data_IF_993600674830
#
_entry.id   IF_993600674830
#
_cell.length_a   1.000
_cell.length_b   1.000
_cell.length_c   1.000
_cell.angle_alpha   90.00
_cell.angle_beta   90.00
_cell.angle_gamma   90.00
#
_symmetry.space_group_name_H-M   'P 1'
#
loop_
_entity.id
_entity.type
_entity.pdbx_description
1 polymer ?
#
# COMPACT_ATOMS: atom_id res chain seq x y z
N UNK A 1 7.88 8.81 8.74
CA UNK A 1 8.43 9.16 10.01
C UNK A 1 7.49 8.83 11.04
N UNK A 2 8.18 8.54 12.52
CA UNK A 2 7.33 7.75 13.37
C UNK A 2 6.28 8.25 13.99
N UNK A 3 5.21 8.28 13.35
CA UNK A 3 3.66 8.87 13.72
C UNK A 3 2.49 7.61 13.97
N UNK A 4 2.11 7.92 14.86
CA UNK A 4 1.11 6.55 14.89
C UNK A 4 -0.31 7.13 14.34
N UNK A 5 -0.70 8.17 14.08
CA UNK A 5 -1.45 8.94 13.49
C UNK A 5 -0.91 10.59 12.74
N UNK A 6 -1.56 10.15 11.82
CA UNK A 6 -1.03 11.39 10.44
C UNK A 6 -2.11 11.17 9.23
N UNK A 7 -2.34 12.94 8.95
CA UNK A 7 -3.42 13.03 7.76
C UNK A 7 -2.62 14.31 6.86
N UNK A 8 -2.68 13.57 5.92
CA UNK A 8 -2.84 14.56 4.63
C UNK A 8 -3.55 15.02 3.96
N UNK A 9 -3.12 16.28 3.53
CA UNK A 9 -3.61 17.18 2.86
C UNK A 9 -3.45 17.51 1.35
N UNK A 10 -4.84 16.97 0.66
CA UNK A 10 -4.63 16.65 -0.96
C UNK A 10 -5.15 17.33 -1.71
N UNK A 11 -4.45 18.15 -2.91
CA UNK A 11 -5.67 18.96 -4.23
C UNK A 11 -5.65 17.90 -5.00
N UNK A 12 -6.42 17.98 -5.85
CA UNK A 12 -7.18 16.56 -6.63
C UNK A 12 -6.39 17.02 -7.84
N UNK A 13 -5.74 16.03 -8.72
CA UNK A 13 -5.57 16.62 -9.48
C UNK A 13 -4.88 15.56 -10.58
N UNK A 14 -4.91 15.14 -11.75
CA UNK A 14 -4.56 14.28 -12.46
C UNK A 14 -3.48 13.87 -12.46
N UNK A 15 -2.49 15.19 -12.58
CA UNK A 15 -1.01 15.11 -12.28
C UNK A 15 -0.38 15.32 -11.10
N UNK A 16 -1.00 14.29 -10.20
CA UNK A 16 -0.58 14.91 -9.17
C UNK A 16 0.11 12.82 -8.36
N UNK A 17 1.17 12.54 -7.68
CA UNK A 17 1.98 11.20 -7.54
C UNK A 17 1.21 10.92 -6.74
N UNK A 18 0.77 11.16 -5.51
CA UNK A 18 -0.44 10.04 -5.06
C UNK A 18 -1.36 9.96 -5.21
N UNK A 19 -1.81 8.59 -5.21
CA UNK A 19 -2.92 7.73 -5.42
C UNK A 19 -4.24 7.68 -4.08
N UNK A 20 -5.01 8.49 -3.99
CA UNK A 20 -5.96 8.40 -2.92
C UNK A 20 -7.25 7.17 -3.09
N UNK A 21 -7.36 6.52 -2.54
CA UNK A 21 -8.68 5.88 -1.96
C UNK A 21 -9.56 6.49 -1.16
N UNK A 22 -11.00 6.72 -1.66
CA UNK A 22 -11.83 7.02 -1.25
C UNK A 22 -13.53 6.03 -1.33
N UNK A 23 -13.70 6.65 -0.63
CA UNK A 23 -15.51 5.92 -0.79
C UNK A 23 -16.93 7.17 -1.26
N UNK A 24 -17.03 6.89 -2.39
CA UNK A 24 -18.43 8.14 -2.42
C UNK A 24 -19.48 7.89 -1.59
N UNK A 25 -19.55 6.90 -0.57
CA UNK A 25 -20.72 6.64 -0.37
C UNK A 25 -20.49 6.83 1.59
N UNK A 26 -19.46 7.59 1.81
CA UNK A 26 -19.21 8.13 3.04
C UNK A 26 -17.70 8.99 3.32
N UNK A 27 -17.41 9.31 3.87
CA UNK A 27 -16.21 10.07 4.47
C UNK A 27 -14.81 9.39 4.52
N UNK A 28 -14.93 8.27 4.20
CA UNK A 28 -13.34 7.54 3.85
C UNK A 28 -12.80 7.39 3.06
N UNK A 29 -11.33 8.07 3.52
CA UNK A 29 -10.16 8.39 2.75
C UNK A 29 -8.42 8.21 2.96
N UNK A 30 -7.77 7.38 2.25
CA UNK A 30 -6.52 7.41 2.61
C UNK A 30 -5.42 7.25 1.44
N UNK A 31 -4.66 7.86 2.03
CA UNK A 31 -3.43 7.39 1.15
C UNK A 31 -3.63 6.50 0.72
N UNK A 32 -2.78 5.26 -0.95
CA UNK A 32 -3.11 4.38 -1.15
C UNK A 32 -2.37 3.13 -0.51
N UNK A 33 -1.06 3.57 0.51
CA UNK A 33 -0.31 3.25 1.48
C UNK A 33 -0.81 3.07 2.75
N UNK A 34 -2.25 3.54 2.45
CA UNK A 34 -2.82 3.18 4.40
C UNK A 34 -3.97 2.94 4.24
N UNK A 35 -4.08 2.86 2.67
CA UNK A 35 -5.83 2.54 2.42
C UNK A 35 -6.26 1.15 2.75
N UNK A 36 -7.11 0.83 3.25
CA UNK A 36 -7.98 -0.43 3.97
C UNK A 36 -8.81 -0.98 3.34
N UNK A 37 -9.02 -1.88 2.64
CA UNK A 37 -10.89 -2.54 1.79
C UNK A 37 -11.29 -3.73 2.15
N UNK A 38 -12.17 -4.14 2.30
CA UNK A 38 -13.03 -5.07 2.37
C UNK A 38 -12.60 -5.99 1.54
N UNK A 39 -12.05 -7.17 1.22
CA UNK A 39 -11.77 -8.16 0.22
C UNK A 39 -12.80 -8.99 -0.04
N UNK A 40 -13.17 -9.09 -1.76
CA UNK A 40 -14.50 -10.20 -1.97
C UNK A 40 -14.16 -11.46 -1.27
N UNK A 41 -14.81 -12.39 -0.81
CA UNK A 41 -14.97 -13.40 -0.45
C UNK A 41 -15.20 -14.41 -1.74
N UNK A 42 -14.84 -15.70 -1.44
CA UNK A 42 -14.45 -16.38 -2.36
C UNK A 42 -14.87 -17.71 -1.91
N UNK A 43 -16.00 -17.83 -3.01
CA UNK A 43 -16.61 -18.94 -2.63
C UNK A 43 -16.30 -20.34 -3.79
N UNK A 44 -15.43 -20.86 -3.02
CA UNK A 44 -14.97 -22.30 -4.03
C UNK A 44 -14.89 -23.80 -2.81
N UNK A 45 -16.74 -23.56 -2.13
CA UNK A 45 -16.97 -24.92 -1.68
C UNK A 45 -16.57 -25.39 -0.54
N UNK A 46 -16.44 -26.33 -0.31
CA UNK A 46 -16.09 -26.88 0.50
C UNK A 46 -14.15 -27.67 0.39
N UNK A 47 -13.44 -27.77 1.16
CA UNK A 47 -11.85 -27.71 1.04
C UNK A 47 -11.57 -29.46 0.60
N UNK A 48 -11.08 -29.05 -0.58
CA UNK A 48 -10.72 -30.50 -1.52
C UNK A 48 -9.52 -30.92 -1.10
N UNK A 49 -9.07 -31.99 -1.47
CA UNK A 49 -7.39 -32.79 -0.98
C UNK A 49 -6.85 -31.88 -2.12
N UNK A 50 -5.48 -31.33 -1.89
CA UNK A 50 -4.46 -31.07 -2.20
C UNK A 50 -3.92 -31.29 -3.15
N UNK A 51 -3.57 -31.30 -4.89
CA UNK A 51 -3.69 -31.90 -6.14
C UNK A 51 -2.10 -31.19 -6.83
N UNK A 52 -1.32 -31.75 -6.72
CA UNK A 52 -0.65 -31.28 -7.68
C UNK A 52 -0.29 -31.40 -9.21
N UNK A 53 -0.41 -30.33 -9.99
CA UNK A 53 -0.68 -30.07 -11.19
C UNK A 53 0.55 -29.36 -12.11
N UNK A 54 0.71 -29.68 -12.59
CA UNK A 54 1.85 -29.29 -14.02
C UNK A 54 1.43 -28.33 -14.98
N UNK A 55 2.17 -27.30 -14.98
CA UNK A 55 2.32 -26.09 -15.59
C UNK A 55 3.49 -25.38 -16.06
N UNK A 56 3.94 -25.47 -17.47
CA UNK A 56 4.90 -26.00 -17.89
C UNK A 56 5.15 -24.58 -18.82
N UNK A 57 6.42 -23.67 -18.43
CA UNK A 57 6.27 -22.50 -18.30
C UNK A 57 5.66 -21.19 -18.04
N UNK A 58 4.57 -21.63 -16.92
CA UNK A 58 4.01 -20.54 -16.35
C UNK A 58 4.03 -20.19 -14.72
N UNK A 59 4.87 -18.33 -14.49
CA UNK A 59 5.61 -18.48 -13.97
C UNK A 59 4.91 -17.17 -13.27
N UNK A 60 3.89 -16.64 -13.83
CA UNK A 60 2.61 -15.34 -13.73
C UNK A 60 1.46 -15.71 -13.11
N UNK A 61 0.58 -15.24 -12.31
CA UNK A 61 -0.53 -15.02 -11.94
C UNK A 61 -1.31 -15.38 -13.05
N UNK A 62 -1.49 -14.66 -14.00
CA UNK A 62 -1.97 -14.39 -15.32
C UNK A 62 -1.82 -15.83 -15.99
N UNK A 63 -0.38 -15.95 -16.57
CA UNK A 63 -0.29 -16.95 -17.13
C UNK A 63 -1.11 -18.30 -16.61
N UNK A 64 -0.72 -18.67 -14.90
CA UNK A 64 -1.26 -19.65 -14.41
C UNK A 64 -2.47 -19.50 -14.17
N UNK A 65 -3.22 -18.85 -14.21
CA UNK A 65 -4.56 -18.50 -14.52
C UNK A 65 -5.36 -19.07 -15.23
N UNK A 66 -4.55 -18.18 -16.57
CA UNK A 66 -4.93 -18.49 -18.15
C UNK A 66 -4.93 -20.06 -18.49
N UNK A 67 -4.05 -20.62 -17.66
CA UNK A 67 -3.87 -22.19 -18.21
C UNK A 67 -4.38 -23.34 -17.20
N UNK A 68 -4.86 -22.74 -16.12
CA UNK A 68 -5.97 -23.61 -14.99
C UNK A 68 -7.03 -23.20 -15.31
N UNK A 69 -7.39 -22.17 -16.07
CA UNK A 69 -9.12 -21.32 -16.06
C UNK A 69 -9.53 -21.33 -14.60
N UNK A 70 -8.78 -20.96 -14.46
CA UNK A 70 -9.14 -19.81 -13.03
C UNK A 70 -9.33 -18.69 -13.06
N UNK A 71 -10.07 -17.93 -12.12
CA UNK A 71 -9.85 -16.44 -12.06
C UNK A 71 -8.10 -16.18 -11.06
N UNK A 72 -7.94 -14.83 -11.49
CA UNK A 72 -6.78 -14.71 -10.53
C UNK A 72 -6.75 -14.77 -9.02
N UNK A 73 -8.28 -13.93 -8.64
CA UNK A 73 -8.39 -13.88 -7.07
C UNK A 73 -8.44 -15.45 -6.61
N UNK A 74 -8.27 -16.82 -7.41
CA UNK A 74 -8.56 -18.38 -6.95
C UNK A 74 -6.90 -18.50 -6.64
N UNK A 75 -6.46 -17.99 -7.10
CA UNK A 75 -4.32 -18.09 -6.75
C UNK A 75 -4.27 -17.22 -5.76
N UNK A 76 -2.53 -17.75 -5.39
CA UNK A 76 -2.20 -16.95 -3.85
C UNK A 76 -0.32 -17.32 -4.71
N UNK A 77 0.09 -16.17 -4.66
CA UNK A 77 1.22 -15.74 -4.77
C UNK A 77 2.20 -15.21 -3.76
N UNK A 78 3.43 -15.26 -3.98
CA UNK A 78 4.93 -15.45 -3.57
C UNK A 78 5.24 -14.41 -3.56
N UNK A 79 5.88 -13.44 -3.04
CA UNK A 79 6.38 -11.92 -2.83
C UNK A 79 7.63 -12.05 -1.69
N UNK A 80 8.92 -12.10 -2.01
CA UNK A 80 9.90 -12.11 -1.07
C UNK A 80 10.86 -10.94 -0.84
N UNK A 81 11.11 -10.63 0.04
CA UNK A 81 11.38 -9.35 0.68
C UNK A 81 12.78 -9.41 1.42
N UNK A 82 13.53 -8.94 1.79
CA UNK A 82 14.61 -8.72 2.99
C UNK A 82 14.47 -7.87 3.55
N UNK A 83 13.83 -8.23 5.09
CA UNK A 83 14.14 -7.19 6.25
C UNK A 83 14.43 -7.15 7.13
N UNK A 84 15.37 -6.55 7.18
CA UNK A 84 16.78 -6.40 8.38
C UNK A 84 17.75 -7.40 8.24
N UNK A 85 17.98 -7.46 7.16
CA UNK A 85 18.99 -8.58 6.24
C UNK A 85 18.39 -9.72 6.41
N UNK A 86 17.30 -10.10 6.85
CA UNK A 86 16.71 -11.88 6.88
C UNK A 86 15.59 -11.70 5.35
N UNK A 87 15.62 -13.00 4.74
CA UNK A 87 14.67 -13.68 4.05
C UNK A 87 12.81 -13.32 4.66
N UNK A 88 12.15 -12.64 4.18
CA UNK A 88 10.90 -12.79 4.37
C UNK A 88 9.79 -13.39 3.11
N UNK A 89 8.68 -14.14 3.60
CA UNK A 89 8.22 -14.87 2.53
C UNK A 89 6.92 -14.16 2.81
N UNK A 90 6.28 -13.22 1.94
CA UNK A 90 4.47 -12.43 2.11
C UNK A 90 4.02 -13.83 0.96
N UNK A 91 3.03 -13.81 1.10
CA UNK A 91 1.84 -14.81 0.57
C UNK A 91 0.18 -13.84 0.55
N UNK A 92 -0.05 -13.83 -0.41
CA UNK A 92 -1.09 -12.67 -1.22
C UNK A 92 -1.71 -13.53 -1.74
N UNK A 93 -2.61 -13.12 -2.18
CA UNK A 93 -4.03 -13.57 -2.81
C UNK A 93 -3.64 -12.67 -4.67
N UNK A 94 -3.71 -13.57 -5.64
CA UNK A 94 -2.88 -13.43 -6.78
C UNK A 94 -3.37 -12.22 -7.86
N UNK A 95 -4.82 -11.52 -7.44
CA UNK A 95 -5.05 -10.67 -7.87
C UNK A 95 -5.12 -9.57 -7.35
N UNK A 96 -4.21 -9.33 -6.12
CA UNK A 96 -3.79 -8.30 -5.21
C UNK A 96 -2.63 -7.91 -5.44
N UNK A 97 -2.20 -7.15 -5.22
CA UNK A 97 -0.71 -6.46 -5.29
C UNK A 97 -0.22 -5.95 -3.91
N UNK A 98 1.12 -6.34 -3.34
CA UNK A 98 1.95 -6.25 -1.95
C UNK A 98 1.94 -4.72 -1.86
N UNK A 99 1.63 -4.12 -0.65
CA UNK A 99 2.32 -2.59 0.12
C UNK A 99 3.05 -2.94 0.61
N UNK A 100 4.03 -2.23 0.44
CA UNK A 100 5.44 -2.24 1.15
C UNK A 100 5.25 -1.89 2.47
N UNK A 101 4.51 -0.62 2.39
CA UNK A 101 4.24 0.37 3.57
C UNK A 101 3.52 0.02 5.30
N UNK A 102 2.63 -1.09 4.29
CA UNK A 102 2.22 -2.02 5.35
C UNK A 102 2.51 -2.91 5.58
N UNK A 103 3.54 -3.42 4.91
CA UNK A 103 4.44 -4.68 5.50
C UNK A 103 5.12 -4.17 6.81
N UNK A 104 6.04 -3.03 5.91
CA UNK A 104 7.09 -2.38 6.63
C UNK A 104 6.59 -2.20 8.65
N UNK A 105 5.34 -1.94 8.77
CA UNK A 105 4.39 -1.30 9.65
C UNK A 105 4.19 -2.51 10.52
N UNK A 106 3.92 -3.41 10.01
CA UNK A 106 3.14 -4.67 10.58
C UNK A 106 4.68 -5.47 11.24
N UNK A 107 6.00 -5.05 10.55
CA UNK A 107 6.72 -5.58 10.98
C UNK A 107 7.47 -5.34 12.18
N UNK A 108 7.39 -3.61 11.68
CA UNK A 108 8.50 -2.81 12.55
C UNK A 108 9.31 -2.55 12.25
N UNK A 109 9.95 -2.55 11.08
CA UNK A 109 11.47 -2.92 10.69
C UNK A 109 12.37 -1.40 10.27
N UNK A 110 13.34 -1.46 10.30
CA UNK A 110 14.22 -0.65 9.28
C UNK A 110 14.27 -0.34 8.15
N UNK A 111 14.55 -1.59 7.72
CA UNK A 111 14.91 -1.59 6.57
C UNK A 111 13.82 -2.85 5.51
N UNK A 112 13.29 -2.56 4.71
CA UNK A 112 12.32 -3.65 3.62
C UNK A 112 12.50 -2.99 2.22
N UNK A 113 13.02 -3.95 1.68
CA UNK A 113 12.87 -4.02 -0.19
C UNK A 113 12.94 -5.70 -0.40
N UNK A 114 12.45 -5.73 -1.99
CA UNK A 114 12.34 -6.98 -2.51
C UNK A 114 13.66 -7.74 -2.62
N UNK A 115 13.47 -9.09 -2.40
CA UNK A 115 14.62 -9.74 -2.32
C UNK A 115 15.06 -9.84 -4.07
N UNK A 116 16.75 -9.60 -4.36
CA UNK A 116 16.76 -10.31 -5.49
C UNK A 116 16.61 -11.48 -6.23
N UNK A 117 16.69 -11.64 -7.52
CA UNK A 117 17.11 -13.19 -7.79
C UNK A 117 17.98 -13.67 -7.22
N UNK A 118 19.62 -13.94 -6.67
CA UNK A 118 20.33 -14.52 -6.25
C UNK A 118 20.07 -14.90 -4.98
N UNK A 119 19.30 -13.68 -4.23
CA UNK A 119 18.98 -14.27 -2.67
C UNK A 119 17.42 -15.43 -2.94
N UNK A 120 17.31 -15.15 -3.75
CA UNK A 120 15.72 -16.00 -3.89
C UNK A 120 16.58 -18.12 -3.99
N UNK A 121 17.00 -17.57 -4.87
CA UNK A 121 17.88 -19.12 -5.25
C UNK A 121 18.79 -19.35 -4.30
N UNK A 122 18.69 -18.73 -3.71
CA UNK A 122 19.72 -18.79 -2.21
C UNK A 122 19.41 -20.16 -1.18
N UNK A 123 18.51 -18.49 -0.96
CA UNK A 123 17.22 -19.59 -0.45
C UNK A 123 16.45 -20.87 -1.04
N UNK A 124 17.04 -21.30 -1.67
CA UNK A 124 16.31 -22.70 -2.63
C UNK A 124 14.83 -22.46 -2.79
N UNK A 125 14.27 -21.03 -3.07
CA UNK A 125 12.83 -20.62 -3.25
C UNK A 125 12.92 -20.83 -4.95
N UNK A 126 12.25 -21.52 -5.39
CA UNK A 126 11.98 -22.19 -6.81
C UNK A 126 11.13 -20.48 -7.42
N UNK A 127 11.16 -19.47 -7.84
CA UNK A 127 10.51 -18.29 -8.00
C UNK A 127 9.55 -18.63 -9.32
N UNK A 128 8.60 -18.08 -9.03
CA UNK A 128 7.16 -18.46 -10.37
C UNK A 128 6.17 -19.78 -9.96
N UNK A 129 6.75 -20.39 -8.81
CA UNK A 129 6.25 -21.70 -8.74
C UNK A 129 6.43 -22.09 -6.97
N UNK A 130 6.63 -20.56 -6.25
CA UNK A 130 6.79 -20.69 -4.78
C UNK A 130 5.32 -20.90 -4.10
N UNK A 131 5.26 -21.53 -3.08
CA UNK A 131 4.32 -21.03 -1.81
C UNK A 131 4.75 -21.54 -0.39
N UNK A 132 4.23 -21.33 0.29
CA UNK A 132 4.48 -21.70 2.08
C UNK A 132 4.33 -23.27 2.22
N UNK A 133 3.61 -23.77 1.21
CA UNK A 133 3.66 -25.24 1.41
C UNK A 133 4.51 -26.07 1.86
N UNK A 134 4.77 -26.74 3.06
CA UNK A 134 6.10 -27.33 3.58
C UNK A 134 7.34 -26.61 3.35
N UNK A 135 7.15 -25.39 3.60
CA UNK A 135 8.03 -24.19 3.75
C UNK A 135 8.75 -24.09 5.12
N UNK A 136 10.15 -24.49 5.45
CA UNK A 136 10.02 -24.05 7.00
C UNK A 136 11.88 -23.02 6.85
N UNK A 137 11.89 -22.38 7.84
CA UNK A 137 13.10 -21.63 8.20
C UNK A 137 13.38 -20.61 7.59
N UNK A 138 11.70 -20.04 7.07
CA UNK A 138 11.94 -18.48 6.62
C UNK A 138 10.49 -17.91 7.02
N UNK A 139 10.27 -16.81 7.65
CA UNK A 139 9.35 -16.48 7.77
C UNK A 139 8.10 -16.02 7.03
N UNK A 140 6.89 -16.74 7.53
CA UNK A 140 5.92 -16.14 6.54
C UNK A 140 4.98 -15.29 6.89
N UNK A 141 4.74 -14.32 6.20
CA UNK A 141 3.70 -13.38 5.95
C UNK A 141 2.51 -13.36 5.14
N UNK A 142 1.20 -13.37 5.77
CA UNK A 142 0.14 -13.56 4.56
C UNK A 142 -0.63 -12.32 5.07
N UNK A 143 -1.15 -12.27 3.74
CA UNK A 143 -2.21 -11.15 3.61
C UNK A 143 -3.36 -11.69 4.31
N UNK A 144 -4.61 -10.98 4.89
CA UNK A 144 -5.67 -11.49 5.30
C UNK A 144 -6.67 -11.89 4.43
N UNK A 145 -6.09 -11.56 2.87
CA UNK A 145 -7.04 -12.17 2.22
C UNK A 145 -6.71 -14.12 1.54
N UNK A 146 -5.75 -14.41 2.65
CA UNK A 146 -5.42 -16.11 2.45
C UNK A 146 -6.66 -16.54 3.03
N UNK A 147 -7.59 -16.11 3.88
CA UNK A 147 -8.87 -16.42 4.83
C UNK A 147 -10.07 -16.06 4.26
N UNK A 148 -9.94 -15.71 2.75
CA UNK A 148 -11.37 -15.21 1.84
C UNK A 148 -12.04 -15.99 1.00
N UNK A 149 -11.25 -17.43 1.69
CA UNK A 149 -11.79 -18.46 0.21
C UNK A 149 -11.31 -19.78 0.31
N UNK A 150 -11.65 -20.93 -0.18
CA UNK A 150 -10.90 -22.15 -0.52
C UNK A 150 -10.36 -22.66 -1.69
N UNK A 151 -9.51 -23.96 -1.40
CA UNK A 151 -8.77 -24.07 -2.77
C UNK A 151 -8.30 -23.70 -3.53
N UNK A 152 -7.59 -22.41 -3.15
CA UNK A 152 -6.67 -21.37 -3.81
C UNK A 152 -5.23 -22.41 -4.72
N UNK A 153 -4.72 -22.41 -5.86
CA UNK A 153 -3.75 -22.43 -6.88
C UNK A 153 -2.46 -21.53 -6.23
N UNK A 154 -1.62 -22.48 -5.18
CA UNK A 154 -0.05 -21.77 -5.49
C UNK A 154 0.67 -22.37 -5.59
N UNK A 155 1.79 -22.13 -6.08
CA UNK A 155 2.98 -22.64 -6.39
C UNK A 155 3.77 -23.92 -5.49
N UNK A 156 3.98 -24.97 -6.04
CA UNK A 156 4.30 -26.26 -6.33
C UNK A 156 5.49 -26.67 -5.25
N UNK A 157 6.57 -25.74 -5.51
CA UNK A 157 7.73 -25.38 -4.96
C UNK A 157 8.90 -26.27 -5.46
N UNK A 158 8.63 -26.81 -6.97
CA UNK A 158 9.51 -26.96 -7.77
C UNK A 158 8.80 -26.68 -9.08
N UNK A 159 10.29 -26.68 -10.07
CA UNK A 159 10.31 -25.80 -11.61
C UNK A 159 8.59 -26.22 -12.10
N UNK A 160 7.80 -25.68 -12.72
CA UNK A 160 6.71 -25.99 -13.77
C UNK A 160 5.57 -26.70 -13.16
N UNK A 161 5.70 -26.54 -11.96
CA UNK A 161 4.31 -27.10 -11.13
C UNK A 161 4.17 -26.15 -9.78
N UNK A 162 2.49 -26.51 -10.13
CA UNK A 162 1.77 -25.69 -8.40
C UNK A 162 0.63 -26.90 -7.89
N UNK A 163 0.28 -26.33 -7.05
CA UNK A 163 -0.84 -27.47 -6.32
C UNK A 163 -2.29 -26.40 -6.47
N UNK A 164 -2.79 -27.47 -6.85
CA UNK A 164 -4.50 -27.07 -6.13
C UNK A 164 -5.26 -27.54 -5.43
N UNK A 165 -6.25 -26.67 -4.34
CA UNK A 165 -6.84 -26.88 -3.55
C UNK A 165 -6.22 -26.65 -2.49
N UNK A 166 -5.28 -25.45 -2.32
CA UNK A 166 -4.28 -25.22 -1.38
C UNK A 166 -5.00 -24.12 -0.29
N UNK A 167 -5.32 -24.52 1.06
CA UNK A 167 -6.42 -24.16 2.16
C UNK A 167 -5.36 -23.88 3.21
N UNK A 168 -5.41 -22.64 3.48
CA UNK A 168 -5.04 -21.75 4.94
C UNK A 168 -6.36 -22.21 6.27
N UNK A 169 -5.93 -22.50 7.15
CA UNK A 169 -4.78 -22.73 7.65
C UNK A 169 -4.00 -24.45 7.76
N UNK A 170 -4.88 -25.04 6.72
CA UNK A 170 -4.60 -26.78 6.58
C UNK A 170 -3.36 -26.95 6.35
N UNK A 171 -2.58 -26.75 4.83
CA UNK A 171 -1.71 -26.51 3.65
C UNK A 171 -0.44 -26.11 4.43
N UNK A 172 -0.56 -24.97 4.93
CA UNK A 172 0.39 -23.72 5.50
C UNK A 172 0.28 -23.02 6.48
N UNK A 173 0.98 -22.55 7.70
CA UNK A 173 1.02 -21.47 8.45
C UNK A 173 1.40 -20.26 8.06
N UNK A 174 1.12 -19.15 8.94
CA UNK A 174 1.69 -17.73 8.81
C UNK A 174 2.12 -17.25 10.23
N UNK A 175 3.72 -16.60 10.52
CA UNK A 175 3.86 -16.34 11.56
C UNK A 175 2.70 -14.68 12.05
N UNK A 176 2.56 -14.04 10.64
CA UNK A 176 1.40 -12.87 10.50
C UNK A 176 0.92 -13.03 9.87
N UNK A 177 -0.51 -13.14 10.51
CA UNK A 177 -1.75 -12.29 8.83
C UNK A 177 -1.91 -11.42 9.74
N UNK A 178 -1.96 -10.66 8.18
CA UNK A 178 -2.07 -9.21 8.43
C UNK A 178 -2.58 -8.29 7.27
N UNK A 179 -3.19 -7.03 6.79
CA UNK A 179 -3.41 -6.67 6.21
C UNK A 179 -2.27 -5.92 5.23
N UNK A 180 -1.89 -6.52 3.99
CA UNK A 180 -0.71 -6.27 3.65
C UNK A 180 -0.90 -5.95 2.29
N UNK A 181 -2.04 -6.18 1.66
CA UNK A 181 -2.41 -5.83 0.04
C UNK A 181 -2.81 -4.36 -0.17
N UNK A 182 -2.86 -3.89 -1.24
CA UNK A 182 -2.91 -2.53 -1.78
C UNK A 182 -4.10 -2.59 -1.99
N UNK A 183 -5.26 -1.29 -1.61
CA UNK A 183 -6.78 -0.88 -1.64
C UNK A 183 -6.78 -0.62 -3.33
N UNK A 184 -7.62 -1.09 -3.43
CA UNK A 184 -8.02 -0.48 -4.99
C UNK A 184 -9.32 -0.16 -5.48
N UNK A 185 -9.92 0.63 -6.34
CA UNK A 185 -11.35 1.05 -6.49
C UNK A 185 -12.24 -0.31 -7.28
N UNK A 186 -13.14 -0.20 -6.74
CA UNK A 186 -13.99 -1.43 -6.89
C UNK A 186 -14.39 -2.16 -5.77
N UNK A 187 -13.17 -2.32 -4.55
CA UNK A 187 -13.51 -2.98 -3.40
C UNK A 187 -14.04 -2.46 -2.47
N UNK A 188 -14.64 -3.35 -1.70
CA UNK A 188 -15.91 -2.78 -0.30
C UNK A 188 -14.65 -2.14 0.82
N UNK A 189 -15.42 -0.64 1.10
CA UNK A 189 -15.10 -0.07 1.93
C UNK A 189 -14.91 -0.42 3.47
N UNK A 190 -14.01 -0.10 4.36
CA UNK A 190 -13.68 -0.77 5.79
C UNK A 190 -14.61 -0.25 6.42
N UNK A 191 -15.70 1.16 6.41
CA UNK A 191 -16.59 1.40 7.04
C UNK A 191 -17.79 1.51 6.74
N UNK A 192 -18.44 1.30 5.54
CA UNK A 192 -19.83 1.55 5.35
C UNK A 192 -20.26 0.06 4.52
N UNK A 193 -18.83 -0.65 3.95
CA UNK A 193 -19.52 -1.97 2.91
C UNK A 193 -19.74 -1.25 1.40
N UNK A 194 -19.81 0.17 0.57
CA UNK A 194 -19.83 0.81 0.00
C UNK A 194 -18.74 0.42 -1.38
N UNK A 195 -18.71 0.74 -2.31
CA UNK A 195 -17.88 0.59 -3.35
C UNK A 195 -16.85 1.52 -3.12
N UNK A 196 -15.18 1.35 -3.27
CA UNK A 196 -14.49 2.60 -3.53
C UNK A 196 -13.73 3.03 -4.00
N UNK A 197 -12.98 4.24 -4.44
CA UNK A 197 -12.93 4.57 -5.78
C UNK A 197 -11.36 5.64 -5.53
N UNK A 198 -10.36 5.79 -6.77
CA UNK A 198 -9.43 6.00 -6.38
C UNK A 198 -9.22 7.32 -7.39
N UNK A 199 -8.40 8.39 -7.04
CA UNK A 199 -8.42 9.36 -7.55
C UNK A 199 -6.73 9.84 -7.41
N UNK A 200 -6.48 10.88 -7.52
CA UNK A 200 -4.89 11.09 -7.44
C UNK A 200 -4.69 12.93 -7.08
N UNK A 201 -3.96 12.98 -6.26
CA UNK A 201 -3.72 13.97 -5.55
C UNK A 201 -2.18 14.29 -5.44
N UNK A 202 -1.89 16.14 -5.44
CA UNK A 202 -0.82 16.78 -4.69
C UNK A 202 -0.95 16.47 -3.31
N UNK A 203 0.12 15.86 -2.50
CA UNK A 203 0.20 16.51 -1.26
C UNK A 203 0.50 17.76 -1.10
N UNK A 204 0.03 18.84 -0.12
CA UNK A 204 0.34 19.81 -0.15
C UNK A 204 0.72 20.23 1.53
N UNK A 205 0.30 19.22 2.25
CA UNK A 205 0.83 19.55 3.58
C UNK A 205 0.35 18.41 4.62
N UNK A 206 0.75 18.08 5.00
CA UNK A 206 1.14 16.64 6.42
C UNK A 206 1.30 17.17 7.48
N UNK A 207 0.49 16.69 8.58
CA UNK A 207 0.28 16.85 10.13
C UNK A 207 0.67 15.28 10.79
N UNK A 208 1.22 15.06 11.86
CA UNK A 208 1.29 14.20 12.34
C UNK A 208 1.54 14.27 14.07
N UNK A 209 1.04 13.42 14.63
CA UNK A 209 1.39 13.25 16.06
C UNK A 209 2.36 12.24 16.15
N UNK A 210 3.56 13.16 16.98
CA UNK A 210 5.18 12.38 17.02
C UNK A 210 5.08 11.40 18.26
N UNK A 211 3.93 11.80 19.26
CA UNK A 211 4.25 10.98 20.60
C UNK A 211 5.50 11.59 21.17
N UNK A 212 6.33 10.73 21.91
CA UNK A 212 7.04 11.13 22.88
C UNK A 212 9.06 10.68 21.86
N UNK A 213 8.64 10.16 20.84
CA UNK A 213 9.57 9.81 19.98
C UNK A 213 10.87 10.38 19.84
N UNK A 214 10.87 11.87 19.82
CA UNK A 214 11.90 12.76 19.65
C UNK A 214 12.35 13.27 21.38
N UNK A 215 11.91 13.66 21.91
CA UNK A 215 11.56 13.98 23.32
C UNK A 215 12.14 12.89 23.99
N UNK A 216 11.83 11.83 24.30
CA UNK A 216 12.56 10.36 24.84
C UNK A 216 14.25 10.95 23.86
N UNK A 217 14.13 10.39 23.05
CA UNK A 217 15.16 9.97 22.23
C UNK A 217 16.75 11.84 22.48
N UNK A 218 16.16 12.95 23.00
CA UNK A 218 16.99 13.90 22.85
C UNK A 218 16.95 14.65 24.03
N UNK A 219 16.36 13.96 25.44
CA UNK A 219 15.83 14.23 26.57
C UNK A 219 15.25 16.04 26.52
N UNK A 220 14.13 16.34 25.88
CA UNK A 220 13.37 17.03 26.18
C UNK A 220 12.04 16.84 26.83
N UNK A 221 12.94 16.76 28.44
CA UNK A 221 11.44 16.61 29.44
C UNK A 221 11.01 18.43 30.30
N UNK A 222 9.60 18.00 30.82
CA UNK A 222 9.26 19.48 31.99
C UNK A 222 9.02 18.47 32.96
N UNK A 223 8.90 19.42 33.95
CA UNK A 223 7.94 18.39 35.44
C UNK A 223 6.67 18.89 35.49
N UNK A 224 5.81 17.77 35.97
CA UNK A 224 4.14 18.17 36.23
C UNK A 224 4.08 18.76 37.43
N UNK A 225 2.73 18.87 37.85
CA UNK A 225 1.90 18.93 38.98
C UNK A 225 2.68 18.53 40.40
N UNK A 226 3.09 17.65 39.90
CA UNK A 226 3.66 16.51 40.84
C UNK A 226 4.89 16.98 41.09
N UNK A 227 5.73 17.48 40.33
CA UNK A 227 7.75 17.13 40.24
C UNK A 227 7.58 16.09 39.91
N UNK A 228 6.99 15.51 38.97
CA UNK A 228 7.39 14.20 38.34
C UNK A 228 8.00 14.81 36.98
N UNK A 229 9.25 14.16 36.41
CA UNK A 229 9.45 14.33 35.10
C UNK A 229 9.02 13.67 33.93
N UNK A 230 8.08 14.11 32.73
CA UNK A 230 7.71 13.92 31.61
C UNK A 230 8.25 14.27 30.38
N UNK A 231 8.46 13.41 28.74
CA UNK A 231 9.16 13.46 28.01
C UNK A 231 7.80 14.79 27.61
N UNK A 232 8.38 15.16 26.94
CA UNK A 232 7.80 16.63 26.04
C UNK A 232 6.45 15.62 24.53
N UNK A 233 5.37 15.75 24.73
CA UNK A 233 4.36 15.29 24.06
C UNK A 233 4.41 16.27 22.25
N UNK A 234 4.77 15.92 21.97
CA UNK A 234 4.94 16.32 20.41
C UNK A 234 4.10 15.96 18.93
N UNK A 235 3.64 17.64 18.45
CA UNK A 235 2.85 17.47 17.26
C UNK A 235 4.02 17.90 15.83
N UNK A 236 3.78 17.66 14.53
CA UNK A 236 4.82 18.78 13.39
C UNK A 236 3.39 18.60 12.41
N UNK A 237 3.69 20.14 11.75
CA UNK A 237 2.47 20.39 10.94
C UNK A 237 3.63 20.95 10.07
N UNK A 238 3.71 20.32 8.70
CA UNK A 238 4.07 21.08 7.45
C UNK A 238 3.00 21.75 6.02
N UNK A 239 3.35 22.73 5.57
CA UNK A 239 2.29 22.91 4.11
C UNK A 239 4.00 23.27 2.99
N UNK A 240 3.33 22.59 2.37
CA UNK A 240 4.75 22.54 0.88
C UNK A 240 4.17 23.87 0.13
N UNK A 241 5.11 25.40 0.69
CA UNK A 241 4.03 26.61 0.26
C UNK A 241 4.56 26.75 -1.41
N UNK A 242 6.00 26.25 -1.86
CA UNK A 242 6.11 26.20 -2.82
C UNK A 242 5.10 25.00 -3.92
N UNK A 243 5.29 24.06 -3.04
CA UNK A 243 4.30 23.06 -4.22
C UNK A 243 2.74 23.44 -4.21
N UNK A 244 2.23 24.12 -3.19
CA UNK A 244 0.78 24.87 -3.05
C UNK A 244 0.39 25.48 -4.12
N UNK A 245 1.72 26.15 -4.47
CA UNK A 245 1.52 27.75 -5.92
C UNK A 245 1.49 26.54 -6.88
N UNK A 246 1.95 25.81 -7.14
CA UNK A 246 2.15 24.26 -8.39
C UNK A 246 0.84 24.04 -8.46
N UNK A 247 0.45 23.46 -7.14
CA UNK A 247 -0.41 22.79 -6.67
C UNK A 247 -2.42 23.91 -7.53
N UNK A 248 -1.94 25.15 -7.13
CA UNK A 248 -2.95 26.66 -7.55
C UNK A 248 -2.98 26.53 -8.84
N UNK A 249 -2.31 26.44 -9.68
CA UNK A 249 -1.60 26.82 -11.01
C UNK A 249 -2.48 25.18 -11.64
N UNK A 250 -1.90 24.03 -11.38
CA UNK A 250 -2.51 22.51 -11.78
C UNK A 250 -3.98 23.30 -11.81
N UNK A 251 -4.59 23.13 -10.62
CA UNK A 251 -6.12 23.44 -10.33
C UNK A 251 -6.89 24.61 -11.05
N UNK A 252 -6.30 25.66 -11.70
CA UNK A 252 -6.92 27.06 -12.02
C UNK A 252 -5.77 27.23 -13.44
N UNK A 253 -6.05 26.68 -14.41
CA UNK A 253 -5.14 27.53 -15.50
C UNK A 253 -6.29 26.98 -16.80
N UNK A 254 -5.96 27.22 -17.76
CA UNK A 254 -6.33 26.93 -19.27
C UNK A 254 -5.12 27.02 -20.23
N UNK A 255 -5.95 26.97 -21.72
CA UNK A 255 -5.07 27.11 -22.91
C UNK A 255 -4.08 28.01 -23.17
N UNK A 256 -4.70 29.29 -22.05
CA UNK A 256 -4.11 30.56 -22.37
C UNK A 256 -2.82 30.83 -21.26
N UNK A 257 -3.00 29.92 -19.84
CA UNK A 257 -2.18 29.84 -19.21
C UNK A 257 -2.81 29.92 -18.01
N UNK A 258 -2.60 30.77 -16.69
CA UNK A 258 -2.62 30.71 -15.58
C UNK A 258 -3.64 31.75 -15.03
N UNK A 259 -4.67 31.15 -14.24
CA UNK A 259 -5.73 31.83 -13.43
C UNK A 259 -5.85 31.15 -12.47
N UNK A 260 -4.96 32.61 -11.79
CA UNK A 260 -4.69 32.79 -10.30
C UNK A 260 -5.87 33.15 -9.58
N UNK A 261 -6.35 32.14 -8.27
CA UNK A 261 -7.35 32.69 -7.46
C UNK A 261 -6.75 33.95 -6.78
N UNK A 262 -8.38 34.89 -6.85
CA UNK A 262 -7.82 36.20 -6.13
C UNK A 262 -6.83 36.61 -5.13
N UNK A 263 -7.11 35.58 -3.87
CA UNK A 263 -6.21 35.78 -3.15
C UNK A 263 -4.81 35.65 -3.11
N UNK A 264 -4.09 34.95 -4.12
CA UNK A 264 -2.59 34.94 -4.37
C UNK A 264 -2.41 35.30 -5.71
N UNK A 265 -3.30 36.17 -6.59
CA UNK A 265 -3.32 36.76 -7.81
C UNK A 265 -1.93 37.66 -7.51
N UNK A 266 -0.79 37.90 -8.14
CA UNK A 266 0.13 38.81 -8.14
C UNK A 266 -0.71 40.25 -8.47
N UNK A 267 -1.15 40.50 -8.90
CA UNK A 267 -1.66 41.45 -9.25
C UNK A 267 -3.14 41.90 -9.44
N UNK A 268 -4.05 42.56 -8.68
CA UNK A 268 -6.15 42.59 -8.99
C UNK A 268 -6.16 42.91 -10.50
N UNK A 269 -5.30 44.11 -11.12
CA UNK A 269 -5.48 44.47 -12.20
C UNK A 269 -4.48 44.57 -12.84
N UNK A 270 -3.91 44.30 -14.35
CA UNK A 270 -3.41 44.16 -15.14
C UNK A 270 -2.90 45.71 -16.38
N UNK A 271 -2.93 46.90 -16.36
CA UNK A 271 -3.15 48.18 -16.95
C UNK A 271 -2.16 48.07 -18.60
N UNK A 272 -2.80 47.60 -19.63
CA UNK A 272 -1.59 47.75 -20.68
C UNK A 272 -2.11 48.65 -21.70
N UNK A 273 -1.69 49.53 -22.06
CA UNK A 273 -1.75 50.71 -22.96
C UNK A 273 -1.25 50.44 -24.23
N UNK A 274 -2.17 50.13 -25.33
CA UNK A 274 -2.24 49.44 -26.43
C UNK A 274 -1.27 50.79 -27.39
N UNK A 275 -1.41 51.82 -27.13
CA UNK A 275 -0.37 53.22 -27.90
C UNK A 275 0.25 54.20 -26.71
N UNK A 276 1.36 54.36 -26.68
CA UNK A 276 2.19 55.30 -25.95
C UNK A 276 2.78 56.47 -26.95
N UNK A 277 2.50 57.52 -26.91
CA UNK A 277 2.88 59.23 -27.59
C UNK A 277 4.23 58.86 -27.18
N UNK A 278 4.75 58.86 -28.51
CA UNK A 278 6.38 59.36 -28.47
C UNK A 278 7.37 58.07 -28.08
N UNK A 279 6.83 56.63 -28.20
CA UNK A 279 7.76 55.66 -28.55
C UNK A 279 7.63 55.18 -30.32
#
# INVERSE_FOLDING_TARGET
IGGKDSHEFMVIAESGEDEVIHCPACKYAANVEKAQSIKGNIDNGEPLPMEEVATPGMATIEEVSGFLKVPTSHTLKAVFYIVDGEMVFAVIRGDLEANEVKLKNVLDCAELRLATEAEVVGAGIVAGAASPVGLRGIRVIADDSVSSGTNFVAGGNKPDTHMRNVNYPRDFTADIVADIARARAGQGCPKCGGKLSSTFGIEVGHVFKLGTFFSEKLGALFIDDRGVSHPIVMGCYGIGIGRLMAAAIEQSHDDKGIIWPLPIAPYHVYLCSLYREGS
#
